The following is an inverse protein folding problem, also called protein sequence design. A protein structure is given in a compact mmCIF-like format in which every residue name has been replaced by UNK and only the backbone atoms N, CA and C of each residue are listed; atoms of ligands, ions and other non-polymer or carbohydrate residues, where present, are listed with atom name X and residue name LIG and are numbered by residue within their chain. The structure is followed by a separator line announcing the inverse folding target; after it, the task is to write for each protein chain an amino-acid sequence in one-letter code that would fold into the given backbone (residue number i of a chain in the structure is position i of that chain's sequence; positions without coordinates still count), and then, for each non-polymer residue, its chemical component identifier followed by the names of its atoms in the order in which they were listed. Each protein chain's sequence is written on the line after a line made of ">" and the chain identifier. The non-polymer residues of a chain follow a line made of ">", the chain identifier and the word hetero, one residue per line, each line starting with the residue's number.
data_IF_572632428588
#
_entry.id   IF_572632428588
#
_cell.length_a   1.000
_cell.length_b   1.000
_cell.length_c   1.000
_cell.angle_alpha   90.00
_cell.angle_beta   90.00
_cell.angle_gamma   90.00
#
_symmetry.space_group_name_H-M   'P 1'
#
loop_
_entity.id
_entity.type
_entity.pdbx_description
1 polymer ?
#
# COMPACT_ATOMS: atom_id res chain seq x y z
N UNK A 1 25.16 14.55 -27.50
CA UNK A 1 25.53 14.18 -26.70
C UNK A 1 25.15 14.10 -25.35
N UNK A 2 23.73 13.43 -24.55
CA UNK A 2 23.01 13.46 -23.16
C UNK A 2 23.93 13.32 -22.27
N UNK A 3 23.78 14.77 -21.91
CA UNK A 3 24.61 14.79 -20.38
C UNK A 3 23.05 13.91 -19.40
N UNK A 4 23.29 12.82 -18.31
CA UNK A 4 22.71 12.53 -17.44
C UNK A 4 23.46 13.06 -16.24
N UNK A 5 22.33 14.26 -15.94
CA UNK A 5 22.24 14.55 -14.38
C UNK A 5 22.28 13.42 -13.47
N UNK A 6 23.13 13.54 -12.81
CA UNK A 6 23.67 12.32 -11.73
C UNK A 6 23.16 12.62 -10.48
N UNK A 7 21.99 12.08 -10.13
CA UNK A 7 21.23 12.36 -8.52
C UNK A 7 22.38 11.80 -7.46
N UNK A 8 22.74 13.24 -7.55
CA UNK A 8 23.94 13.48 -5.65
C UNK A 8 22.81 13.20 -4.81
N UNK A 9 23.16 11.98 -4.04
CA UNK A 9 22.45 11.72 -2.32
C UNK A 9 22.51 13.33 -1.78
N UNK A 10 21.18 14.03 -1.76
CA UNK A 10 21.22 14.90 -1.02
C UNK A 10 21.11 14.66 0.64
N UNK A 11 22.36 14.63 1.09
CA UNK A 11 21.95 14.42 2.55
C UNK A 11 21.17 15.06 3.49
N UNK A 12 20.23 14.14 3.95
CA UNK A 12 19.08 14.35 4.88
C UNK A 12 19.64 15.39 6.15
N UNK A 13 19.10 16.48 5.54
CA UNK A 13 18.99 17.90 6.92
C UNK A 13 17.85 17.12 7.50
N UNK A 14 18.03 16.93 8.60
CA UNK A 14 16.36 16.45 9.28
C UNK A 14 15.74 17.55 9.26
N UNK A 15 14.61 18.31 8.92
CA UNK A 15 13.28 18.55 9.24
C UNK A 15 12.40 17.67 9.61
N UNK A 16 12.63 17.70 11.35
CA UNK A 16 11.86 16.98 12.16
C UNK A 16 10.31 17.19 12.17
N UNK A 17 9.56 16.98 10.62
CA UNK A 17 8.07 17.12 10.51
C UNK A 17 7.46 15.44 11.39
N UNK A 18 7.69 15.65 12.52
CA UNK A 18 6.78 15.10 13.77
C UNK A 18 6.44 13.36 13.18
N UNK A 19 7.89 12.69 12.70
CA UNK A 19 7.19 11.26 12.31
C UNK A 19 7.01 10.26 13.48
N UNK A 20 5.77 9.90 14.07
CA UNK A 20 5.24 9.50 15.36
C UNK A 20 6.21 8.04 14.89
N UNK A 21 6.93 8.20 15.95
CA UNK A 21 7.67 6.67 16.02
C UNK A 21 8.32 7.00 17.37
N UNK A 22 8.53 4.80 17.81
CA UNK A 22 8.83 4.38 19.60
C UNK A 22 9.38 3.23 19.18
N UNK A 23 10.04 2.65 20.20
CA UNK A 23 10.40 1.66 20.47
C UNK A 23 9.12 -0.10 20.75
N UNK A 24 8.91 -0.41 20.26
CA UNK A 24 8.36 -1.54 20.67
C UNK A 24 9.08 -3.01 20.85
N UNK A 25 8.12 -4.05 21.25
CA UNK A 25 8.80 -5.06 21.17
C UNK A 25 7.85 -6.19 19.84
N UNK A 26 8.30 -6.66 19.16
CA UNK A 26 7.83 -7.21 17.83
C UNK A 26 8.07 -8.44 18.35
N UNK A 27 7.06 -9.48 17.07
CA UNK A 27 6.98 -11.04 17.17
C UNK A 27 6.22 -11.34 15.96
N UNK A 28 7.12 -11.79 15.40
CA UNK A 28 6.91 -12.45 13.94
C UNK A 28 5.66 -13.38 13.82
N UNK A 29 5.21 -13.77 13.05
CA UNK A 29 3.49 -14.56 12.97
C UNK A 29 4.45 -15.71 12.99
N UNK A 30 5.25 -16.22 11.59
CA UNK A 30 5.53 -17.36 11.73
C UNK A 30 7.09 -17.36 11.87
N UNK A 31 7.58 -18.51 12.48
CA UNK A 31 9.02 -19.23 12.23
C UNK A 31 9.69 -19.04 11.30
N UNK A 32 10.94 -18.90 11.03
CA UNK A 32 11.73 -19.13 9.83
C UNK A 32 12.33 -20.47 9.77
N UNK A 33 12.34 -21.44 11.15
CA UNK A 33 12.24 -22.68 10.87
C UNK A 33 11.58 -23.66 11.96
N UNK A 34 11.07 -24.57 12.32
CA UNK A 34 10.62 -25.50 13.19
C UNK A 34 11.05 -25.42 14.15
N UNK A 35 12.46 -25.61 14.46
CA UNK A 35 13.55 -25.91 15.26
C UNK A 35 14.02 -24.17 16.03
N UNK A 36 13.65 -23.04 14.98
CA UNK A 36 13.84 -21.68 15.92
C UNK A 36 13.24 -21.42 16.81
N UNK A 37 13.66 -20.77 17.89
CA UNK A 37 13.11 -19.89 18.52
C UNK A 37 12.35 -18.82 18.16
N UNK A 38 11.04 -18.32 18.52
CA UNK A 38 10.60 -17.10 18.15
C UNK A 38 10.81 -16.18 19.42
N UNK A 39 11.78 -15.80 19.64
CA UNK A 39 11.82 -14.27 20.79
C UNK A 39 11.12 -12.77 20.49
N UNK A 40 10.82 -12.44 21.13
CA UNK A 40 10.43 -11.04 20.99
C UNK A 40 11.77 -10.31 20.94
N UNK A 41 11.40 -9.22 19.99
CA UNK A 41 12.64 -8.39 19.64
C UNK A 41 12.66 -7.05 19.67
N UNK A 42 12.91 -6.06 20.61
CA UNK A 42 12.69 -4.80 20.07
C UNK A 42 13.40 -4.14 19.04
N UNK A 43 12.39 -3.32 18.37
CA UNK A 43 12.23 -2.50 17.15
C UNK A 43 12.07 -1.06 17.13
N UNK A 44 12.30 -0.43 16.44
CA UNK A 44 12.12 0.89 16.54
C UNK A 44 10.94 1.21 15.28
N UNK A 45 9.73 1.34 15.53
CA UNK A 45 8.77 1.87 14.63
C UNK A 45 8.36 3.41 14.41
N UNK A 46 7.98 3.33 13.07
CA UNK A 46 7.96 4.83 12.76
C UNK A 46 6.70 4.81 11.89
N UNK A 47 5.83 5.49 11.99
CA UNK A 47 4.61 6.14 11.23
C UNK A 47 5.23 7.18 10.41
N UNK A 48 5.43 6.87 8.63
CA UNK A 48 5.32 7.85 7.84
C UNK A 48 4.87 7.90 6.74
N UNK A 49 4.70 8.67 5.98
CA UNK A 49 3.86 8.64 4.38
C UNK A 49 2.21 7.70 4.45
N UNK A 50 1.87 7.50 5.14
CA UNK A 50 1.45 6.08 5.51
C UNK A 50 1.16 5.23 5.42
N UNK A 51 2.72 4.70 5.69
CA UNK A 51 3.33 3.18 5.95
C UNK A 51 3.72 3.05 7.33
N UNK A 52 3.99 2.07 8.00
CA UNK A 52 4.34 1.62 9.22
C UNK A 52 5.77 1.18 8.94
N UNK A 53 6.93 1.41 9.25
CA UNK A 53 8.41 1.01 8.98
C UNK A 53 8.79 0.47 10.17
N UNK A 54 9.67 -0.40 9.96
CA UNK A 54 10.14 -1.32 11.18
C UNK A 54 11.38 -1.31 10.98
N UNK A 55 12.61 -0.57 11.58
CA UNK A 55 14.03 -1.05 11.64
C UNK A 55 14.45 -1.71 12.95
N UNK A 56 15.85 -1.82 12.76
CA UNK A 56 16.24 -2.58 13.63
C UNK A 56 16.69 -2.25 15.14
N UNK A 57 17.05 -0.80 14.59
CA UNK A 57 17.16 0.83 15.73
C UNK A 57 16.57 2.30 15.16
N UNK A 58 16.64 2.64 16.12
CA UNK A 58 16.18 3.93 16.06
C UNK A 58 17.57 4.86 15.15
N UNK A 59 17.16 5.21 13.81
CA UNK A 59 18.74 5.70 12.87
C UNK A 59 19.06 4.54 12.13
N UNK A 60 18.34 3.59 12.48
CA UNK A 60 19.13 1.82 11.68
C UNK A 60 18.95 1.49 10.51
N UNK A 61 18.81 0.40 10.03
CA UNK A 61 18.73 -0.14 9.37
C UNK A 61 16.80 -0.38 8.91
N UNK A 62 16.50 -0.03 7.89
CA UNK A 62 14.97 -0.73 7.59
C UNK A 62 14.88 -2.35 7.13
N UNK A 63 13.98 -2.70 8.43
CA UNK A 63 14.01 -4.62 7.89
C UNK A 63 12.48 -4.49 7.38
N UNK A 64 11.32 -3.93 7.99
CA UNK A 64 9.90 -3.88 6.79
C UNK A 64 9.55 -2.76 6.89
N UNK A 65 8.28 -2.88 5.83
CA UNK A 65 7.34 -1.52 5.83
C UNK A 65 6.40 -2.38 5.12
N UNK A 66 5.15 -1.51 5.70
CA UNK A 66 3.19 -1.96 5.50
C UNK A 66 2.70 -0.35 5.11
N UNK A 67 1.74 -0.91 3.91
CA UNK A 67 1.03 0.29 4.33
C UNK A 67 -0.22 0.32 5.21
N UNK A 68 -0.38 1.41 5.74
CA UNK A 68 -1.07 1.48 6.84
C UNK A 68 -2.82 1.97 5.86
N UNK A 69 -2.89 2.10 4.49
CA UNK A 69 -4.25 2.34 3.87
C UNK A 69 -5.31 0.92 4.43
N UNK A 70 -5.94 1.16 4.90
CA UNK A 70 -7.19 -0.31 5.84
C UNK A 70 -6.43 -1.77 6.15
N UNK A 71 -5.60 -0.62 7.31
CA UNK A 71 -4.85 -2.05 8.04
C UNK A 71 -6.03 -2.21 9.10
N UNK A 72 -5.91 -3.41 9.81
CA UNK A 72 -6.80 -3.96 10.54
C UNK A 72 -5.96 -3.89 11.97
N UNK A 73 -5.84 -2.81 12.61
CA UNK A 73 -5.66 -3.09 14.04
C UNK A 73 -6.49 -3.62 15.33
N UNK A 74 -6.29 -4.62 15.88
CA UNK A 74 -7.03 -5.63 16.86
C UNK A 74 -5.70 -5.39 18.24
N UNK A 75 -6.68 -4.89 19.00
CA UNK A 75 -6.04 -5.31 20.66
C UNK A 75 -5.92 -6.70 20.89
N UNK A 76 -5.19 -7.39 21.53
CA UNK A 76 -4.76 -8.87 22.01
C UNK A 76 -4.76 -9.53 23.33
N UNK A 77 -5.68 -9.48 23.91
CA UNK A 77 -5.64 -10.33 25.13
C UNK A 77 -4.96 -11.60 24.49
N UNK A 78 -3.64 -11.61 25.65
CA UNK A 78 -2.71 -12.69 25.61
C UNK A 78 -2.05 -12.84 26.74
N UNK A 79 -1.63 -13.96 26.77
CA UNK A 79 0.03 -13.63 27.90
C UNK A 79 0.22 -12.33 28.81
N UNK A 80 0.94 -11.71 27.53
CA UNK A 80 1.48 -10.49 27.75
C UNK A 80 0.48 -9.25 27.86
N UNK A 81 0.69 -8.01 29.00
CA UNK A 81 -0.15 -7.38 28.89
C UNK A 81 0.62 -6.23 27.47
N UNK A 82 -0.55 -5.25 27.67
CA UNK A 82 -0.14 -3.89 26.09
C UNK A 82 0.33 -4.51 24.69
N UNK A 83 -0.63 -5.78 24.72
CA UNK A 83 -0.38 -6.66 22.55
C UNK A 83 -1.45 -6.11 21.63
N UNK A 84 -0.99 -5.54 20.78
CA UNK A 84 -2.02 -5.90 19.78
C UNK A 84 -1.20 -5.89 18.64
N UNK A 85 -2.38 -6.05 17.32
CA UNK A 85 -1.83 -6.87 15.93
C UNK A 85 -2.25 -5.65 14.79
N UNK A 86 -1.18 -5.48 13.98
CA UNK A 86 -1.45 -4.77 12.57
C UNK A 86 -1.20 -5.74 11.12
N UNK A 87 -2.59 -6.19 10.65
CA UNK A 87 -2.49 -6.73 9.30
C UNK A 87 -2.95 -6.30 8.35
N UNK A 88 -2.43 -5.64 7.16
CA UNK A 88 -2.56 -5.38 5.76
C UNK A 88 -2.10 -6.47 4.67
N UNK A 89 -2.97 -6.67 4.06
CA UNK A 89 -2.36 -7.28 2.40
C UNK A 89 -1.12 -7.96 2.37
N UNK A 90 -1.62 -9.49 3.64
CA UNK A 90 -0.43 -10.14 4.08
C UNK A 90 0.55 -9.87 4.88
N UNK A 91 0.78 -8.79 4.96
CA UNK A 91 1.86 -8.36 6.15
C UNK A 91 0.80 -8.48 7.55
N UNK A 92 2.07 -8.82 8.69
CA UNK A 92 1.44 -9.25 9.89
C UNK A 92 2.55 -8.74 11.17
N UNK A 93 1.91 -7.73 11.93
CA UNK A 93 2.98 -6.77 12.98
C UNK A 93 2.16 -7.48 14.52
N UNK A 94 2.53 -7.69 14.81
CA UNK A 94 2.36 -8.52 16.94
C UNK A 94 3.52 -7.37 17.61
N UNK A 95 3.01 -6.83 18.02
CA UNK A 95 3.78 -5.87 18.58
C UNK A 95 2.94 -5.66 20.13
N UNK A 96 3.95 -5.49 20.97
CA UNK A 96 3.98 -5.41 22.24
C UNK A 96 4.69 -3.84 22.61
N UNK A 97 3.85 -2.96 23.69
CA UNK A 97 4.17 -1.65 24.21
C UNK A 97 4.33 -2.19 26.11
N UNK A 98 5.36 -0.95 25.93
CA UNK A 98 5.48 -0.75 27.59
C UNK A 98 4.63 -0.65 28.37
N UNK A 99 3.73 0.34 28.33
CA UNK A 99 2.83 0.55 29.28
C UNK A 99 1.34 0.56 28.21
N UNK A 100 0.08 0.42 28.86
CA UNK A 100 -1.25 0.32 28.32
C UNK A 100 -1.18 2.18 27.50
N UNK A 101 -1.03 2.99 27.98
CA UNK A 101 -0.82 4.45 27.13
C UNK A 101 -0.10 4.25 26.03
N UNK A 102 0.98 3.93 25.82
CA UNK A 102 1.62 3.67 24.87
C UNK A 102 0.88 2.76 24.02
N UNK A 103 0.59 1.72 24.47
CA UNK A 103 -0.50 1.25 23.48
C UNK A 103 -1.26 1.77 22.77
N UNK A 104 -2.14 2.50 23.75
CA UNK A 104 -3.41 3.02 23.52
C UNK A 104 -3.15 3.41 22.25
N UNK A 105 -1.94 4.99 22.59
CA UNK A 105 -1.37 6.06 21.74
C UNK A 105 -0.96 5.10 19.99
N UNK A 106 -0.26 4.25 20.14
CA UNK A 106 -0.07 3.23 19.06
C UNK A 106 -1.29 2.71 18.06
N UNK A 107 -2.17 2.10 19.00
CA UNK A 107 -3.52 1.83 18.29
C UNK A 107 -4.33 2.86 17.91
N UNK A 108 -4.36 3.87 18.65
CA UNK A 108 -5.18 5.30 18.08
C UNK A 108 -4.70 6.27 16.79
N UNK A 109 -2.73 6.23 16.30
CA UNK A 109 -2.51 6.74 15.41
C UNK A 109 -2.86 5.72 14.37
N UNK A 110 -2.54 4.41 14.69
CA UNK A 110 -2.40 3.08 13.54
C UNK A 110 -3.56 3.14 13.04
N UNK A 111 -5.06 3.11 13.49
CA UNK A 111 -6.56 3.33 13.41
C UNK A 111 -6.35 4.58 12.45
N UNK A 112 -6.00 5.85 12.81
CA UNK A 112 -6.22 6.99 12.26
C UNK A 112 -5.75 7.01 10.39
N UNK A 113 -4.55 6.69 11.20
CA UNK A 113 -3.75 6.21 9.39
C UNK A 113 -4.36 5.14 8.59
N UNK A 114 -5.12 4.03 9.29
CA UNK A 114 -5.86 3.29 8.84
C UNK A 114 -6.88 3.77 7.81
N UNK A 115 -7.56 4.24 8.52
CA UNK A 115 -9.10 5.48 8.37
C UNK A 115 -9.15 6.17 7.02
N UNK A 116 -7.58 6.83 7.27
CA UNK A 116 -6.82 7.40 5.83
C UNK A 116 -7.09 7.38 4.62
N UNK A 117 -8.38 7.24 3.86
CA UNK A 117 -8.37 6.93 2.68
C UNK A 117 -7.69 7.95 1.48
N UNK A 118 -7.16 7.36 0.89
CA UNK A 118 -5.84 8.18 -0.12
C UNK A 118 -7.58 9.46 -0.54
N UNK A 119 -7.06 10.42 -0.37
CA UNK A 119 -8.04 11.36 -1.02
C UNK A 119 -8.08 11.76 -2.68
N UNK A 120 -7.04 10.79 -3.08
CA UNK A 120 -6.48 10.69 -4.49
C UNK A 120 -7.18 9.41 -5.21
N UNK A 121 -8.05 8.70 -3.98
CA UNK A 121 -8.97 7.77 -5.06
C UNK A 121 -10.33 7.75 -5.23
N UNK A 122 -10.53 8.75 -3.63
CA UNK A 122 -11.62 9.11 -3.39
C UNK A 122 -12.12 10.60 -4.70
N UNK A 123 -11.02 11.24 -5.35
CA UNK A 123 -11.16 11.76 -6.40
C UNK A 123 -11.45 11.27 -7.51
N UNK A 124 -11.77 9.79 -7.57
CA UNK A 124 -12.17 8.98 -9.08
C UNK A 124 -13.83 8.72 -9.03
N UNK A 125 -14.33 9.11 -8.06
CA UNK A 125 -15.84 8.46 -7.90
C UNK A 125 -16.58 9.82 -7.91
N UNK A 126 -15.96 11.06 -7.40
CA UNK A 126 -17.11 12.26 -7.37
C UNK A 126 -15.78 13.16 -7.60
N UNK A 127 -15.20 14.13 -8.57
CA UNK A 127 -14.19 14.90 -8.52
C UNK A 127 -15.37 15.99 -8.93
N UNK A 128 -15.09 16.89 -8.27
CA UNK A 128 -15.86 18.25 -8.27
C UNK A 128 -15.45 18.95 -9.45
N UNK A 129 -13.88 18.68 -9.87
CA UNK A 129 -12.87 19.36 -10.44
C UNK A 129 -13.32 18.98 -12.12
N UNK A 130 -14.14 17.53 -12.10
CA UNK A 130 -14.67 16.95 -13.60
C UNK A 130 -16.06 18.23 -13.87
N UNK A 131 -17.24 18.46 -12.61
CA UNK A 131 -18.47 19.14 -12.72
C UNK A 131 -17.67 20.62 -13.59
N UNK A 132 -16.70 20.99 -12.96
CA UNK A 132 -16.41 22.40 -13.28
C UNK A 132 -15.79 22.50 -15.10
N UNK A 133 -15.54 21.50 -15.55
CA UNK A 133 -14.77 21.54 -16.41
C UNK A 133 -16.10 22.16 -17.95
N UNK A 134 -15.43 22.65 -18.81
CA UNK A 134 -16.15 23.18 -20.08
C UNK A 134 -16.20 21.91 -21.13
N UNK A 135 -17.35 21.62 -21.63
CA UNK A 135 -17.80 20.41 -22.32
C UNK A 135 -16.51 20.32 -23.57
N UNK A 136 -15.38 20.95 -23.94
CA UNK A 136 -13.92 19.97 -24.36
C UNK A 136 -13.33 19.65 -23.75
N UNK A 137 -13.02 19.80 -22.70
CA UNK A 137 -12.73 19.53 -21.36
C UNK A 137 -12.58 18.52 -21.01
N UNK A 138 -14.28 18.10 -21.10
CA UNK A 138 -14.71 17.21 -20.36
C UNK A 138 -14.29 15.98 -21.44
N UNK A 139 -15.21 16.29 -22.57
CA UNK A 139 -14.62 14.90 -23.56
C UNK A 139 -13.18 14.87 -23.70
N UNK A 140 -12.14 15.46 -23.71
CA UNK A 140 -10.92 15.14 -23.47
C UNK A 140 -10.07 14.34 -22.52
N UNK A 141 -10.98 14.56 -21.12
CA UNK A 141 -10.80 14.22 -19.97
C UNK A 141 -11.78 12.59 -20.32
N UNK A 142 -12.79 12.47 -20.69
CA UNK A 142 -13.10 11.03 -20.79
C UNK A 142 -12.53 10.21 -21.75
N UNK A 143 -12.12 11.35 -23.04
CA UNK A 143 -11.33 10.00 -23.70
C UNK A 143 -10.05 9.58 -22.99
N UNK A 144 -9.07 10.35 -22.58
CA UNK A 144 -7.88 9.60 -21.94
C UNK A 144 -8.32 8.37 -20.95
N UNK A 145 -9.44 9.04 -20.15
CA UNK A 145 -9.63 8.28 -18.82
C UNK A 145 -10.60 7.09 -19.83
N UNK A 146 -11.21 6.57 -20.64
CA UNK A 146 -11.95 5.39 -21.08
C UNK A 146 -10.27 4.75 -21.83
N UNK A 147 -9.30 5.61 -22.39
CA UNK A 147 -8.22 4.99 -23.08
C UNK A 147 -7.39 4.35 -22.03
N UNK A 148 -7.00 5.16 -20.57
CA UNK A 148 -6.43 4.40 -19.58
C UNK A 148 -6.88 3.13 -19.05
N UNK A 149 -8.32 3.11 -18.76
CA UNK A 149 -8.98 2.48 -18.05
C UNK A 149 -9.32 1.14 -19.17
N UNK A 150 -9.25 1.29 -20.47
CA UNK A 150 -9.40 0.10 -21.45
C UNK A 150 -7.79 -0.68 -21.56
N UNK A 151 -7.23 0.12 -21.59
CA UNK A 151 -5.46 -0.42 -21.10
C UNK A 151 -5.25 -1.50 -20.40
N UNK A 152 -5.97 -0.47 -19.07
CA UNK A 152 -5.58 -1.21 -18.00
C UNK A 152 -6.76 -2.69 -17.82
N UNK A 153 -7.64 -2.40 -18.17
CA UNK A 153 -8.15 -3.96 -18.34
C UNK A 153 -7.92 -5.04 -19.42
N UNK A 154 -7.32 -4.53 -20.63
CA UNK A 154 -6.69 -5.30 -21.54
C UNK A 154 -5.14 -6.44 -20.77
N UNK A 155 -5.15 -5.43 -19.80
CA UNK A 155 -3.62 -5.95 -19.04
C UNK A 155 -4.00 -6.99 -18.23
N UNK A 156 -5.14 -6.51 -17.44
CA UNK A 156 -5.35 -7.10 -16.11
C UNK A 156 -6.03 -9.00 -17.17
N UNK A 157 -6.80 -9.00 -18.02
CA UNK A 157 -6.64 -9.86 -18.85
C UNK A 157 -5.78 -10.42 -19.51
N UNK A 158 -4.46 -9.99 -19.86
CA UNK A 158 -3.02 -10.46 -20.31
C UNK A 158 -2.74 -11.36 -19.31
N UNK A 159 -2.39 -10.79 -17.67
CA UNK A 159 -1.76 -11.35 -16.74
C UNK A 159 -2.90 -12.66 -15.95
N UNK A 160 -4.22 -12.19 -16.36
CA UNK A 160 -4.72 -13.55 -15.75
C UNK A 160 -4.67 -14.60 -16.75
N UNK A 161 -3.99 -14.81 -17.94
CA UNK A 161 -4.09 -15.64 -18.88
C UNK A 161 -2.89 -15.97 -19.02
N UNK A 162 -1.63 -15.23 -18.43
CA UNK A 162 -0.45 -15.43 -18.81
C UNK A 162 -0.06 -16.57 -17.71
N UNK A 163 -0.43 -17.11 -16.68
CA UNK A 163 -0.16 -18.49 -16.02
C UNK A 163 -1.08 -19.75 -16.34
N UNK A 164 -2.41 -19.40 -17.23
CA UNK A 164 -2.35 -20.42 -18.07
C UNK A 164 -2.15 -21.11 -19.12
N UNK A 165 -2.66 -22.27 -18.98
CA UNK A 165 -1.84 -23.15 -20.27
C UNK A 165 -2.39 -22.70 -21.61
N UNK A 166 -1.79 -23.43 -22.96
CA UNK A 166 -2.54 -22.53 -24.65
C UNK A 166 -3.64 -23.09 -24.51
N UNK A 167 -3.92 -24.29 -24.12
CA UNK A 167 -5.50 -24.76 -24.38
C UNK A 167 -6.55 -23.90 -23.85
N UNK A 168 -6.43 -23.76 -22.38
CA UNK A 168 -7.19 -23.41 -21.37
C UNK A 168 -7.44 -21.65 -22.15
N UNK A 169 -6.27 -21.05 -22.25
CA UNK A 169 -6.61 -19.36 -22.90
C UNK A 169 -7.53 -19.42 -23.96
N UNK A 170 -7.34 -20.10 -24.65
CA UNK A 170 -8.29 -20.36 -26.04
C UNK A 170 -9.82 -20.39 -25.84
N UNK A 171 -10.30 -21.10 -24.58
CA UNK A 171 -11.45 -21.40 -24.09
C UNK A 171 -11.49 -19.82 -23.42
N UNK A 172 -10.88 -19.59 -22.47
CA UNK A 172 -10.91 -18.33 -21.17
C UNK A 172 -11.15 -16.81 -22.12
N UNK A 173 -10.49 -16.64 -23.22
CA UNK A 173 -10.45 -15.53 -23.62
C UNK A 173 -11.46 -14.74 -23.85
N UNK A 174 -12.10 -15.19 -24.90
CA UNK A 174 -13.20 -14.84 -25.41
C UNK A 174 -14.40 -14.08 -24.31
N UNK A 175 -14.59 -15.43 -23.53
CA UNK A 175 -15.60 -14.95 -22.17
C UNK A 175 -14.95 -13.75 -21.90
N UNK A 176 -13.35 -13.35 -21.74
CA UNK A 176 -13.23 -12.26 -20.73
C UNK A 176 -13.07 -10.92 -21.01
N UNK A 177 -13.06 -10.78 -23.15
CA UNK A 177 -12.49 -9.52 -23.64
C UNK A 177 -13.69 -9.65 -24.56
N UNK A 178 -15.27 -9.85 -24.09
CA UNK A 178 -16.68 -10.01 -24.25
C UNK A 178 -16.82 -9.31 -23.35
N UNK A 179 -16.68 -9.27 -21.76
CA UNK A 179 -17.09 -8.73 -20.84
C UNK A 179 -15.99 -7.30 -20.55
N UNK A 180 -15.65 -6.80 -21.58
CA UNK A 180 -14.71 -5.35 -21.22
C UNK A 180 -15.49 -4.57 -22.02
N UNK A 181 -15.18 -3.32 -21.75
CA UNK A 181 -16.06 -2.08 -22.14
C UNK A 181 -14.66 -1.96 -23.25
N UNK A 182 -15.35 -1.65 -24.25
CA UNK A 182 -14.60 -1.21 -25.72
C UNK A 182 -14.88 0.22 -25.56
N UNK A 183 -13.84 1.19 -25.84
CA UNK A 183 -14.37 2.80 -25.90
C UNK A 183 -14.93 2.99 -27.51
N UNK A 184 -15.35 3.96 -27.59
CA UNK A 184 -15.70 4.15 -29.19
C UNK A 184 -14.85 4.63 -29.69
N UNK A 185 -14.03 5.05 -29.02
CA UNK A 185 -12.49 5.72 -29.84
C UNK A 185 -11.56 5.44 -28.92
N UNK A 186 -10.58 5.11 -29.53
CA UNK A 186 -9.14 4.42 -28.69
C UNK A 186 -8.06 5.16 -29.62
N UNK A 187 -7.32 5.71 -29.06
CA UNK A 187 -6.01 5.95 -29.71
C UNK A 187 -5.27 4.33 -30.62
N UNK A 188 -5.05 4.16 -31.95
CA UNK A 188 -4.39 2.95 -32.18
C UNK A 188 -2.94 3.65 -32.71
N UNK A 189 -1.81 3.64 -31.91
CA UNK A 189 -0.57 4.09 -32.05
C UNK A 189 0.22 2.50 -33.06
N UNK A 190 -0.47 3.20 -34.63
CA UNK A 190 0.49 1.81 -35.40
C UNK A 190 1.82 2.68 -35.61
#
# INVERSE_FOLDING_TARGET
>A
RFNALQITTHAQQDDDEQKFGGLLLYKRKARSACYKPKPWKERYFGVDDRMLHCYNAKGGTLVRSMPLEGALVEEMQSKYPNMFSVENRGFYFVMRAKDEAEKQRWMEVLQEEAKAVDLFNEATSTNPMVESLTPSQKSRFDFFKNERDFIRDVCGIAETLRFQERSERKKLAPGLVDNMSIPPVVYSPL
#
